data_IF_768505582927
#
_entry.id   IF_768505582927
#
_cell.length_a   1.000
_cell.length_b   1.000
_cell.length_c   1.000
_cell.angle_alpha   90.00
_cell.angle_beta   90.00
_cell.angle_gamma   90.00
#
_symmetry.space_group_name_H-M   'P 1'
#
loop_
_entity.id
_entity.type
_entity.pdbx_description
1 polymer ?
#
# COMPACT_ATOMS: atom_id res chain seq x y z
N UNK A 1 -5.28 -10.03 24.55
CA UNK A 1 -6.32 -8.75 24.33
C UNK A 1 -7.70 -9.54 24.28
N UNK A 2 -8.87 -8.82 24.85
CA UNK A 2 -10.14 -9.29 25.45
C UNK A 2 -11.13 -9.19 24.54
N UNK A 3 -11.91 -9.94 23.74
CA UNK A 3 -13.41 -9.71 23.42
C UNK A 3 -13.83 -8.95 22.35
N UNK A 4 -13.30 -8.61 22.05
CA UNK A 4 -13.86 -8.11 20.31
C UNK A 4 -14.44 -8.93 19.59
N UNK A 5 -15.72 -8.57 19.40
CA UNK A 5 -16.44 -9.35 18.34
C UNK A 5 -15.67 -8.61 16.66
N UNK A 6 -15.88 -9.93 15.58
CA UNK A 6 -15.88 -8.81 14.12
C UNK A 6 -16.14 -7.77 13.54
N UNK A 7 -15.17 -7.13 13.57
CA UNK A 7 -15.62 -5.68 12.84
C UNK A 7 -15.80 -4.84 14.18
N UNK A 8 -15.50 -4.90 14.98
CA UNK A 8 -15.87 -4.20 16.33
C UNK A 8 -14.73 -3.81 17.39
N UNK A 9 -12.76 -3.86 16.24
CA UNK A 9 -12.19 -2.84 17.17
C UNK A 9 -12.35 -1.28 16.79
N UNK A 10 -11.98 -0.72 18.34
CA UNK A 10 -11.42 0.48 18.36
C UNK A 10 -10.98 1.49 17.28
N UNK A 11 -11.08 2.01 16.39
CA UNK A 11 -9.68 2.62 15.21
C UNK A 11 -8.61 3.34 15.82
N UNK A 12 -8.87 3.44 17.19
CA UNK A 12 -7.42 3.90 18.29
C UNK A 12 -6.56 2.82 18.49
N UNK A 13 -7.08 1.72 18.30
CA UNK A 13 -5.94 0.24 18.31
C UNK A 13 -5.41 0.10 17.11
N UNK A 14 -5.86 0.75 16.09
CA UNK A 14 -5.01 0.52 14.43
C UNK A 14 -4.04 1.66 14.42
N UNK A 15 -3.11 1.19 13.11
CA UNK A 15 -2.15 1.93 12.86
C UNK A 15 -2.87 2.50 11.38
N UNK A 16 -3.52 4.03 11.45
CA UNK A 16 -3.83 4.32 10.41
C UNK A 16 -3.00 4.90 9.23
N UNK A 17 -2.82 4.07 7.70
CA UNK A 17 -1.55 4.41 6.98
C UNK A 17 -2.29 5.51 5.73
N UNK A 18 -3.53 5.93 5.96
CA UNK A 18 -4.01 6.96 5.34
C UNK A 18 -5.44 6.57 4.57
N UNK A 19 -6.08 7.40 4.47
CA UNK A 19 -7.82 6.86 3.68
C UNK A 19 -8.37 6.43 4.59
N UNK A 20 -9.44 5.34 4.37
CA UNK A 20 -9.60 4.86 5.08
C UNK A 20 -9.02 3.13 5.23
N UNK A 21 -7.79 2.78 5.24
CA UNK A 21 -6.63 1.98 5.60
C UNK A 21 -6.00 2.19 6.94
N UNK A 22 -6.82 1.14 7.60
CA UNK A 22 -6.51 0.75 9.13
C UNK A 22 -6.05 -0.82 9.30
N UNK A 23 -4.81 -0.71 9.86
CA UNK A 23 -4.08 -1.95 10.43
C UNK A 23 -3.63 -2.62 11.50
N UNK A 24 -3.86 -3.55 11.70
CA UNK A 24 -3.11 -4.02 13.74
C UNK A 24 -1.46 -3.70 13.14
N UNK A 25 -0.96 -3.16 13.87
CA UNK A 25 0.72 -2.81 14.01
C UNK A 25 1.87 -3.64 13.65
N UNK A 26 1.45 -4.68 13.81
CA UNK A 26 2.48 -5.91 13.25
C UNK A 26 2.30 -6.17 11.99
N UNK A 27 0.28 -6.38 11.73
CA UNK A 27 0.09 -6.36 9.94
C UNK A 27 0.49 -4.96 9.58
N UNK A 28 0.61 -3.76 9.99
CA UNK A 28 1.14 -2.76 9.10
C UNK A 28 2.62 -2.71 9.02
N UNK A 29 3.73 -3.49 9.90
CA UNK A 29 4.53 -3.39 9.45
C UNK A 29 5.14 -4.38 8.51
N UNK A 30 4.29 -5.58 8.73
CA UNK A 30 4.44 -6.76 7.56
C UNK A 30 4.35 -6.06 6.25
N UNK A 31 3.16 -5.46 5.95
CA UNK A 31 2.80 -4.85 4.51
C UNK A 31 3.81 -3.83 4.41
N UNK A 32 4.02 -2.47 4.98
CA UNK A 32 5.03 -1.83 4.96
C UNK A 32 6.37 -2.34 4.51
N UNK A 33 6.73 -3.55 5.08
CA UNK A 33 7.78 -4.60 4.68
C UNK A 33 7.70 -5.09 3.68
N UNK A 34 6.77 -6.06 3.28
CA UNK A 34 6.00 -6.40 1.77
C UNK A 34 6.28 -5.49 0.91
N UNK A 35 6.09 -4.03 0.62
CA UNK A 35 5.69 -2.74 0.15
C UNK A 35 7.38 -2.43 -0.92
N UNK A 36 8.25 -2.38 0.66
CA UNK A 36 9.51 -2.35 0.00
C UNK A 36 9.96 -3.19 -0.76
N UNK A 37 9.67 -4.71 -0.11
CA UNK A 37 10.55 -5.49 -0.94
C UNK A 37 10.39 -5.45 -2.31
N UNK A 38 8.80 -5.02 -2.42
CA UNK A 38 8.12 -5.28 -4.34
C UNK A 38 8.78 -4.36 -4.86
N UNK A 39 9.10 -3.01 -4.20
CA UNK A 39 9.89 -1.88 -4.67
C UNK A 39 11.18 -2.34 -5.12
N UNK A 40 12.13 -2.61 -4.32
CA UNK A 40 13.47 -3.38 -4.06
C UNK A 40 13.52 -4.08 -5.25
N UNK A 41 13.05 -5.15 -5.52
CA UNK A 41 13.07 -6.17 -6.35
C UNK A 41 12.38 -5.94 -7.71
N UNK A 42 11.57 -5.35 -7.55
CA UNK A 42 10.37 -5.45 -9.16
C UNK A 42 10.02 -3.99 -9.62
N UNK A 43 10.47 -2.64 -8.45
CA UNK A 43 10.18 -1.52 -9.31
C UNK A 43 8.91 -1.15 -9.07
N UNK A 44 8.08 -1.93 -7.99
CA UNK A 44 6.41 -1.81 -8.04
C UNK A 44 6.33 -1.51 -6.85
N UNK A 45 5.61 -0.43 -6.27
CA UNK A 45 5.00 0.48 -5.31
C UNK A 45 3.58 -0.22 -5.34
N UNK A 46 3.36 -1.61 -4.54
CA UNK A 46 2.22 -2.16 -3.92
C UNK A 46 1.22 -1.15 -3.26
N UNK A 47 -0.03 -1.31 -3.25
CA UNK A 47 -0.71 -0.75 -2.94
C UNK A 47 -2.52 -1.28 -2.26
N UNK A 48 -3.02 -1.02 -1.35
CA UNK A 48 -4.05 -1.02 -0.52
C UNK A 48 -4.86 -0.66 -1.60
N UNK A 49 -6.17 -1.40 -2.65
CA UNK A 49 -7.44 -1.30 -2.72
C UNK A 49 -8.27 -0.20 -2.06
N UNK A 50 -8.38 1.11 -2.74
CA UNK A 50 -9.18 1.75 -1.93
C UNK A 50 -10.09 1.45 -1.06
N UNK A 51 -10.87 2.65 0.02
CA UNK A 51 -11.77 2.27 0.98
C UNK A 51 -11.39 0.95 2.01
N UNK A 52 -12.45 0.78 2.19
CA UNK A 52 -12.24 -0.03 3.79
C UNK A 52 -11.52 -2.27 3.32
N UNK A 53 -10.54 -2.10 2.99
CA UNK A 53 -9.87 -3.10 2.11
C UNK A 53 -8.30 -3.48 3.36
N UNK A 54 -8.05 -2.94 4.42
CA UNK A 54 -7.70 -3.38 5.56
C UNK A 54 -8.22 -4.18 6.47
N UNK A 55 -8.60 -2.79 7.62
CA UNK A 55 -9.44 -3.48 8.98
C UNK A 55 -11.33 -2.38 7.99
N UNK A 56 -12.26 -3.30 8.52
CA UNK A 56 -13.58 -2.69 7.46
C UNK A 56 -14.44 -3.25 9.53
N UNK A 57 -14.94 -2.38 9.19
CA UNK A 57 -15.96 -1.90 10.60
C UNK A 57 -17.23 -3.01 10.33
N UNK A 58 -17.95 -3.14 11.05
CA UNK A 58 -19.03 -4.60 10.89
C UNK A 58 -20.30 -3.53 10.09
N UNK A 59 -20.99 -2.37 10.57
CA UNK A 59 -21.61 -1.29 9.60
C UNK A 59 -21.12 -1.34 8.25
N UNK A 60 -19.69 -1.01 8.27
CA UNK A 60 -19.10 -0.80 6.48
C UNK A 60 -19.50 -2.37 6.02
N UNK A 61 -19.34 -3.92 6.64
CA UNK A 61 -19.42 -5.17 6.67
C UNK A 61 -20.57 -4.96 5.85
N UNK A 62 -21.91 -4.52 6.80
CA UNK A 62 -23.18 -4.68 6.43
C UNK A 62 -23.70 -3.82 5.07
N UNK A 63 -23.03 -2.77 4.87
CA UNK A 63 -22.92 -1.82 3.36
C UNK A 63 -23.30 -2.48 2.30
N UNK A 64 -21.35 -3.29 2.30
CA UNK A 64 -20.75 -3.94 1.42
C UNK A 64 -22.05 -5.16 0.97
N UNK A 65 -22.07 -6.05 2.54
CA UNK A 65 -22.70 -6.83 1.69
C UNK A 65 -24.50 -6.75 1.30
N UNK A 66 -25.05 -5.40 1.49
CA UNK A 66 -26.13 -4.57 0.66
C UNK A 66 -25.75 -4.62 -0.55
N UNK A 67 -24.87 -4.06 -0.71
CA UNK A 67 -24.45 -3.73 -2.32
C UNK A 67 -23.53 -4.80 -3.40
N UNK A 68 -22.62 -5.66 -2.83
CA UNK A 68 -22.12 -6.89 -3.70
C UNK A 68 -23.14 -7.94 -3.46
N UNK A 69 -23.79 -8.33 -1.99
CA UNK A 69 -24.33 -9.47 -2.27
C UNK A 69 -23.23 -10.56 -1.78
N UNK A 70 -23.71 -11.58 -2.76
CA UNK A 70 -22.62 -12.91 -2.80
C UNK A 70 -21.07 -12.97 -2.76
N UNK A 71 -20.61 -11.77 -3.28
CA UNK A 71 -19.49 -11.20 -3.29
C UNK A 71 -19.06 -10.52 -1.86
N UNK A 72 -19.40 -10.30 -0.88
CA UNK A 72 -18.93 -9.95 0.13
C UNK A 72 -19.60 -10.64 1.44
N UNK A 73 -18.74 -10.59 2.63
CA UNK A 73 -18.56 -12.16 3.47
C UNK A 73 -19.77 -11.14 4.32
N UNK A 74 -20.76 -12.53 4.92
CA UNK A 74 -21.84 -12.35 5.86
C UNK A 74 -20.82 -11.28 7.01
N UNK A 75 -22.08 -10.02 7.59
CA UNK A 75 -21.28 -9.19 8.23
C UNK A 75 -21.02 -10.68 9.55
N UNK A 76 -19.92 -9.92 10.17
CA UNK A 76 -19.67 -10.88 11.42
C UNK A 76 -18.60 -11.84 11.18
N UNK A 77 -18.08 -12.70 9.90
CA UNK A 77 -17.94 -13.61 9.18
C UNK A 77 -16.48 -12.61 8.35
N UNK A 78 -16.25 -11.62 7.83
CA UNK A 78 -15.32 -11.08 7.39
C UNK A 78 -13.71 -10.99 7.33
N UNK A 79 -12.57 -11.51 7.14
CA UNK A 79 -11.32 -11.41 7.22
C UNK A 79 -10.98 -10.38 7.75
N UNK A 80 -11.22 -8.80 7.03
CA UNK A 80 -11.27 -7.78 7.41
C UNK A 80 -11.37 -7.38 8.53
N UNK A 81 -12.37 -7.80 9.08
CA UNK A 81 -12.83 -7.80 10.85
C UNK A 81 -12.34 -8.10 11.38
N UNK A 82 -11.11 -8.47 11.19
CA UNK A 82 -9.82 -9.05 12.11
C UNK A 82 -10.55 -10.11 13.17
N UNK A 83 -11.13 -10.65 12.96
CA UNK A 83 -11.99 -12.47 13.47
C UNK A 83 -12.20 -13.11 12.28
N UNK A 84 -10.92 -13.65 12.15
CA UNK A 84 -11.45 -15.35 11.14
C UNK A 84 -11.56 -16.48 11.52
N UNK A 85 -12.68 -17.15 11.88
CA UNK A 85 -12.52 -18.47 12.11
C UNK A 85 -12.49 -18.95 13.51
N UNK A 86 -12.73 -18.08 13.88
CA UNK A 86 -12.37 -17.92 15.75
C UNK A 86 -11.20 -17.26 16.10
N UNK A 87 -10.17 -16.99 15.36
CA UNK A 87 -8.78 -16.81 14.87
C UNK A 87 -8.48 -14.90 14.95
N UNK A 88 -7.75 -14.22 15.81
CA UNK A 88 -7.65 -12.83 15.19
C UNK A 88 -6.75 -13.10 13.74
N UNK A 89 -7.31 -12.43 12.99
CA UNK A 89 -6.37 -12.40 11.55
C UNK A 89 -7.04 -11.02 10.77
N UNK A 90 -6.10 -10.40 10.29
CA UNK A 90 -6.04 -9.12 9.30
C UNK A 90 -6.10 -9.68 8.18
N UNK A 91 -6.91 -8.83 7.06
CA UNK A 91 -6.71 -9.08 6.07
C UNK A 91 -5.79 -7.86 5.30
N UNK A 92 -5.51 -7.92 3.94
CA UNK A 92 -5.40 -6.24 2.95
C UNK A 92 -5.92 -6.95 1.72
N UNK A 93 -6.51 -6.36 1.07
CA UNK A 93 -6.82 -6.15 -0.39
C UNK A 93 -5.86 -5.46 -1.17
N UNK A 94 -5.13 -6.34 -2.09
CA UNK A 94 -4.20 -5.65 -2.82
C UNK A 94 -4.39 -5.14 -4.08
N UNK A 95 -4.26 -3.87 -4.43
CA UNK A 95 -4.79 -3.47 -6.00
C UNK A 95 -4.42 -3.74 -7.24
N UNK A 96 -2.86 -3.91 -7.19
CA UNK A 96 -1.98 -3.74 -7.98
C UNK A 96 -0.85 -4.58 -8.29
N UNK A 97 -0.97 -5.79 -7.45
CA UNK A 97 -0.20 -7.43 -7.61
C UNK A 97 -0.26 -7.81 -8.91
N UNK A 98 -1.03 -7.80 -9.75
CA UNK A 98 -0.73 -7.79 -11.44
C UNK A 98 0.82 -7.01 -11.64
N UNK A 99 0.79 -6.02 -11.31
CA UNK A 99 1.51 -5.01 -11.71
C UNK A 99 3.46 -5.42 -11.61
N UNK A 100 3.14 -6.63 -10.79
CA UNK A 100 4.65 -7.41 -10.69
C UNK A 100 5.16 -8.42 -11.58
N UNK A 101 4.29 -8.21 -12.73
CA UNK A 101 4.79 -8.93 -13.77
C UNK A 101 3.83 -8.51 -14.81
N UNK A 102 3.64 -7.48 -15.73
CA UNK A 102 2.73 -6.69 -16.75
C UNK A 102 2.80 -7.56 -17.95
N UNK A 103 1.61 -8.24 -18.41
CA UNK A 103 1.40 -8.82 -19.21
C UNK A 103 1.40 -10.50 -18.90
N UNK A 104 2.17 -10.77 -17.60
CA UNK A 104 1.78 -12.23 -17.06
C UNK A 104 1.40 -12.69 -16.07
N UNK A 105 0.04 -12.64 -15.94
CA UNK A 105 -0.93 -13.01 -15.01
C UNK A 105 0.12 -14.07 -13.95
N UNK A 106 0.42 -15.13 -14.36
CA UNK A 106 0.76 -16.21 -14.12
C UNK A 106 2.17 -16.10 -13.17
N UNK A 107 3.16 -14.90 -13.73
CA UNK A 107 4.18 -14.74 -13.05
C UNK A 107 4.35 -13.74 -11.97
N UNK A 108 3.04 -12.68 -12.44
CA UNK A 108 2.65 -11.62 -11.26
C UNK A 108 1.90 -12.25 -10.16
N UNK A 109 1.63 -13.53 -10.07
CA UNK A 109 1.18 -14.36 -9.13
C UNK A 109 1.92 -15.39 -7.82
N UNK A 110 3.13 -15.50 -8.93
CA UNK A 110 3.97 -16.26 -8.45
C UNK A 110 4.97 -15.32 -7.42
N UNK A 111 5.11 -14.27 -8.12
CA UNK A 111 5.98 -13.27 -7.22
C UNK A 111 5.84 -12.42 -6.23
N UNK A 112 4.13 -12.19 -6.38
CA UNK A 112 2.98 -11.67 -5.00
C UNK A 112 3.10 -12.94 -4.40
N UNK A 113 2.69 -14.59 -4.98
CA UNK A 113 2.94 -15.40 -3.44
C UNK A 113 4.04 -15.52 -2.59
N UNK A 114 5.76 -15.21 -3.39
CA UNK A 114 6.51 -14.98 -2.83
C UNK A 114 7.21 -14.14 -1.82
N UNK A 115 6.50 -12.83 -2.46
CA UNK A 115 6.22 -11.87 -1.01
C UNK A 115 5.90 -11.82 0.27
N UNK A 116 4.41 -12.64 -0.22
CA UNK A 116 3.93 -12.99 1.21
C UNK A 116 4.34 -13.82 1.73
N UNK A 117 4.56 -14.25 1.37
CA UNK A 117 5.25 -15.65 1.93
C UNK A 117 6.51 -15.26 2.96
N UNK A 118 7.42 -14.28 2.81
CA UNK A 118 8.47 -13.61 3.28
C UNK A 118 7.63 -12.80 3.71
N UNK A 119 6.78 -11.78 3.52
CA UNK A 119 6.18 -11.27 4.83
C UNK A 119 5.56 -11.61 6.02
N UNK A 120 5.36 -13.09 6.04
CA UNK A 120 4.48 -13.84 7.04
C UNK A 120 3.27 -13.87 6.50
N UNK A 121 2.37 -13.19 5.39
CA UNK A 121 1.40 -13.01 5.14
C UNK A 121 1.01 -14.67 3.95
N UNK A 122 -0.55 -15.10 4.07
CA UNK A 122 -0.92 -16.07 3.55
C UNK A 122 -2.18 -15.55 3.07
N UNK A 123 -1.82 -16.39 1.45
CA UNK A 123 -2.87 -16.07 -0.03
C UNK A 123 -3.67 -17.50 0.40
N UNK A 124 -4.90 -17.58 -0.75
CA UNK A 124 -5.85 -18.39 -0.80
C UNK A 124 -6.22 -19.10 0.23
N UNK A 125 -7.01 -18.64 1.02
CA UNK A 125 -7.40 -19.27 2.67
C UNK A 125 -8.59 -18.53 2.47
N UNK A 126 -9.51 -17.77 1.84
CA UNK A 126 -11.01 -17.74 1.30
C UNK A 126 -11.49 -18.24 0.08
N UNK A 127 -12.98 -19.02 -0.39
CA UNK A 127 -13.20 -19.75 -1.36
C UNK A 127 -14.68 -18.72 -1.61
N UNK A 128 -14.50 -18.38 -3.01
CA UNK A 128 -13.65 -18.58 -3.82
C UNK A 128 -12.35 -17.95 -3.93
N UNK A 129 -11.08 -18.38 -4.88
CA UNK A 129 -10.29 -17.89 -4.71
C UNK A 129 -10.12 -16.39 -4.45
N UNK A 130 -9.28 -15.29 -4.04
CA UNK A 130 -9.18 -13.87 -4.55
C UNK A 130 -8.08 -14.20 -4.50
N UNK A 131 -7.45 -13.70 -5.36
CA UNK A 131 -5.97 -12.98 -6.08
C UNK A 131 -5.31 -11.96 -5.70
N UNK A 132 -6.20 -10.87 -4.60
CA UNK A 132 -5.78 -9.36 -4.21
C UNK A 132 -6.08 -9.94 -2.53
N UNK A 133 -6.72 -11.00 -2.57
CA UNK A 133 -6.76 -11.33 -0.52
C UNK A 133 -5.57 -11.74 0.19
N UNK A 134 -5.01 -11.06 1.34
CA UNK A 134 -3.88 -11.54 1.80
C UNK A 134 -4.57 -11.53 3.31
N UNK A 135 -3.56 -12.23 4.23
CA UNK A 135 -4.48 -12.78 5.63
C UNK A 135 -3.36 -12.75 6.10
N UNK A 136 -3.28 -12.12 7.45
CA UNK A 136 -2.02 -12.55 8.70
C UNK A 136 -2.65 -13.21 9.51
N UNK A 137 -2.06 -14.33 9.66
CA UNK A 137 -2.57 -15.43 10.44
C UNK A 137 -1.47 -15.58 11.83
N UNK A 138 -0.76 -14.27 11.93
CA UNK A 138 0.36 -14.33 12.70
C UNK A 138 -0.62 -13.81 14.03
N UNK A 139 0.22 -13.07 14.89
CA UNK A 139 0.34 -12.27 15.94
C UNK A 139 0.26 -10.94 15.04
N UNK A 140 -1.44 -10.69 14.82
CA UNK A 140 -1.25 -9.19 13.95
C UNK A 140 -0.67 -7.86 14.54
N UNK A 141 -0.79 -7.98 15.90
CA UNK A 141 -0.08 -7.01 17.24
C UNK A 141 1.15 -6.51 17.44
N UNK A 142 1.77 -8.01 17.15
CA UNK A 142 3.38 -8.12 17.35
C UNK A 142 3.71 -7.50 16.04
N UNK A 143 5.12 -6.42 15.83
CA UNK A 143 5.84 -6.22 15.21
C UNK A 143 6.82 -7.40 15.04
N UNK A 144 7.21 -7.96 13.99
CA UNK A 144 7.79 -8.73 13.81
C UNK A 144 9.56 -7.91 13.38
N UNK A 145 10.19 -8.72 14.16
CA UNK A 145 11.79 -8.57 13.67
C UNK A 145 12.65 -8.17 12.46
N UNK A 146 11.96 -8.61 11.74
CA UNK A 146 12.26 -8.52 10.21
C UNK A 146 11.80 -7.27 9.57
N UNK A 147 10.84 -7.06 10.08
CA UNK A 147 9.95 -5.77 9.98
C UNK A 147 10.56 -4.50 10.79
N UNK A 148 11.17 -4.54 12.02
CA UNK A 148 11.89 -3.61 12.54
C UNK A 148 13.25 -3.07 11.95
N UNK A 149 13.88 -4.37 11.02
CA UNK A 149 14.77 -3.90 9.81
C UNK A 149 14.59 -3.55 8.88
N UNK A 150 14.09 -2.56 8.71
CA UNK A 150 13.62 -2.02 7.60
C UNK A 150 14.91 -1.85 6.27
N UNK A 151 15.16 -2.67 5.59
CA UNK A 151 16.06 -2.54 4.45
C UNK A 151 16.57 -1.46 3.49
N UNK A 152 17.42 -0.65 3.77
CA UNK A 152 18.20 0.40 2.97
C UNK A 152 17.51 0.04 1.94
N UNK A 153 16.50 1.16 1.06
CA UNK A 153 16.16 0.87 -0.54
C UNK A 153 17.51 0.82 -1.08
N UNK A 154 17.74 -0.22 -1.92
CA UNK A 154 19.30 -0.35 -2.56
C UNK A 154 19.43 0.77 -3.22
N UNK A 155 20.40 1.12 -3.83
CA UNK A 155 20.86 2.57 -4.11
C UNK A 155 20.41 2.22 -5.57
N UNK A 156 19.44 3.56 -6.04
CA UNK A 156 19.00 3.52 -7.72
C UNK A 156 20.18 3.53 -8.28
N UNK A 157 20.51 2.71 -9.04
CA UNK A 157 21.86 2.81 -10.13
C UNK A 157 21.61 4.11 -10.90
N UNK A 158 22.81 5.02 -10.96
CA UNK A 158 22.37 6.07 -11.28
C UNK A 158 22.68 5.71 -12.63
N UNK A 159 22.27 6.52 -13.80
CA UNK A 159 21.99 6.25 -15.04
C UNK A 159 24.16 6.91 -15.39
N UNK A 160 24.40 5.54 -16.55
CA UNK A 160 25.86 5.85 -16.44
C UNK A 160 26.49 6.90 -16.81
N UNK A 161 27.71 7.58 -16.35
CA UNK A 161 27.97 8.26 -16.10
C UNK A 161 27.45 9.74 -15.23
N UNK A 162 26.38 9.50 -14.26
CA UNK A 162 25.89 10.74 -13.41
C UNK A 162 26.09 10.22 -12.34
N UNK A 163 26.23 11.32 -11.47
CA UNK A 163 26.57 11.31 -9.74
C UNK A 163 25.18 11.80 -9.17
N UNK A 164 25.59 11.71 -7.83
CA UNK A 164 24.55 12.10 -7.08
C UNK A 164 23.95 13.74 -6.86
N UNK A 165 25.19 14.47 -7.79
CA UNK A 165 24.97 15.43 -7.86
C UNK A 165 24.29 15.99 -8.92
N UNK A 166 24.02 15.32 -9.89
CA UNK A 166 23.52 15.27 -11.26
C UNK A 166 21.83 15.02 -11.11
N UNK A 167 21.58 14.28 -10.08
CA UNK A 167 20.18 14.67 -9.46
C UNK A 167 19.25 15.80 -9.37
N UNK A 168 19.26 16.41 -10.48
CA UNK A 168 18.39 17.75 -9.58
C UNK A 168 17.38 17.63 -8.97
N UNK A 169 16.98 18.02 -8.12
CA UNK A 169 15.80 18.56 -7.09
C UNK A 169 14.04 18.29 -7.94
N UNK A 170 13.77 17.13 -7.08
CA UNK A 170 12.18 17.14 -7.15
C UNK A 170 11.59 18.24 -7.64
N UNK A 171 11.36 18.17 -9.21
CA UNK A 171 10.37 19.65 -9.78
C UNK A 171 8.86 18.82 -9.43
N UNK A 172 8.00 20.11 -8.46
CA UNK A 172 6.84 19.90 -8.31
C UNK A 172 6.66 20.57 -9.79
N UNK A 173 5.87 19.91 -10.24
CA UNK A 173 5.22 20.32 -11.82
C UNK A 173 4.09 21.39 -11.18
N UNK A 174 3.77 22.57 -11.60
CA UNK A 174 2.76 23.16 -11.43
C UNK A 174 1.40 23.29 -12.08
N UNK A 175 1.97 23.13 -13.93
CA UNK A 175 1.07 22.59 -14.55
C UNK A 175 0.50 21.20 -14.71
N UNK A 176 -0.27 21.25 -14.30
CA UNK A 176 -0.72 19.53 -14.53
C UNK A 176 -2.63 20.29 -14.88
N UNK A 177 -2.88 21.04 -15.84
CA UNK A 177 -3.79 22.18 -16.14
C UNK A 177 -5.01 20.25 -16.80
N UNK A 178 -4.46 19.47 -16.64
CA UNK A 178 -5.50 18.20 -16.79
C UNK A 178 -5.81 17.22 -16.35
N UNK A 179 -4.96 16.59 -15.10
CA UNK A 179 -4.50 15.45 -14.42
C UNK A 179 -3.93 15.79 -13.42
N UNK A 180 -4.02 15.84 -11.92
CA UNK A 180 -2.87 16.44 -11.22
C UNK A 180 -2.35 15.15 -10.60
N UNK A 181 -1.38 15.17 -11.17
CA UNK A 181 -0.03 14.38 -11.14
C UNK A 181 1.25 14.66 -10.53
N UNK A 182 1.44 14.22 -8.95
CA UNK A 182 2.29 14.30 -8.30
C UNK A 182 3.68 13.52 -9.32
N UNK A 183 4.73 14.10 -9.73
CA UNK A 183 5.85 12.80 -10.01
C UNK A 183 7.37 12.71 -9.24
N UNK A 184 7.79 11.58 -8.88
CA UNK A 184 9.40 12.07 -8.85
C UNK A 184 9.86 11.67 -10.06
N UNK A 185 10.48 12.71 -10.57
CA UNK A 185 11.62 12.97 -11.67
C UNK A 185 12.95 12.73 -11.61
N UNK A 186 13.74 11.68 -12.00
CA UNK A 186 15.65 11.60 -11.70
C UNK A 186 15.28 11.67 -12.57
N UNK A 187 16.52 12.85 -13.47
CA UNK A 187 17.24 13.44 -14.58
C UNK A 187 17.94 11.87 -14.85
N UNK A 188 17.40 11.60 -16.37
CA UNK A 188 18.02 9.98 -16.74
C UNK A 188 17.99 8.91 -16.61
N UNK A 189 16.45 9.04 -15.82
CA UNK A 189 15.86 7.52 -15.53
C UNK A 189 14.90 7.79 -16.21
N UNK A 190 14.60 6.71 -16.93
CA UNK A 190 12.91 6.56 -17.81
C UNK A 190 12.20 6.16 -16.71
N UNK A 191 12.16 6.46 -15.62
CA UNK A 191 11.19 6.36 -14.18
C UNK A 191 10.58 8.35 -14.34
N UNK A 192 9.18 8.14 -14.76
CA UNK A 192 8.84 9.12 -14.12
C UNK A 192 7.79 7.79 -13.12
N UNK A 193 7.28 8.56 -11.79
CA UNK A 193 6.11 7.79 -11.39
C UNK A 193 5.04 8.63 -11.52
N UNK A 194 4.49 7.95 -12.74
CA UNK A 194 2.99 8.60 -13.04
C UNK A 194 2.36 8.76 -12.14
N UNK A 195 1.63 9.38 -11.55
CA UNK A 195 0.64 9.05 -10.51
C UNK A 195 -0.67 9.74 -11.61
N UNK A 196 -1.00 8.75 -12.42
CA UNK A 196 -2.43 8.42 -12.85
C UNK A 196 -3.36 8.31 -12.47
N UNK A 197 -4.14 9.37 -12.09
CA UNK A 197 -5.72 9.12 -11.61
C UNK A 197 -6.38 8.08 -12.92
N UNK A 198 -6.21 6.95 -13.16
CA UNK A 198 -6.36 6.15 -15.00
C UNK A 198 -7.73 6.14 -15.09
N UNK A 199 -8.28 6.59 -15.95
CA UNK A 199 -9.36 5.87 -17.03
C UNK A 199 -8.98 4.87 -17.88
N UNK A 200 -9.34 3.78 -17.05
CA UNK A 200 -9.11 2.32 -18.07
C UNK A 200 -10.59 2.05 -17.75
N UNK A 201 -10.91 1.53 -18.61
CA UNK A 201 -12.14 1.03 -19.46
C UNK A 201 -12.93 0.22 -18.54
N UNK A 202 -12.19 -0.43 -17.78
CA UNK A 202 -12.86 -1.24 -16.52
C UNK A 202 -13.17 -1.06 -15.20
N UNK A 203 -12.70 0.50 -15.05
CA UNK A 203 -12.75 1.18 -13.62
C UNK A 203 -14.22 2.43 -13.95
N UNK A 204 -15.22 2.15 -14.78
CA UNK A 204 -16.21 3.10 -14.99
C UNK A 204 -17.00 2.93 -14.16
N UNK A 205 -17.87 2.19 -12.88
CA UNK A 205 -18.28 1.82 -12.01
C UNK A 205 -17.64 1.72 -10.78
N UNK A 206 -16.02 2.44 -10.60
CA UNK A 206 -15.68 2.43 -9.34
C UNK A 206 -15.20 4.29 -9.25
N UNK A 207 -14.65 4.42 -10.63
CA UNK A 207 -14.42 6.08 -11.10
C UNK A 207 -15.49 7.32 -10.42
N UNK A 208 -16.49 7.49 -9.61
CA UNK A 208 -17.20 7.76 -8.78
C UNK A 208 -16.45 8.17 -7.59
N UNK A 209 -15.82 7.65 -7.24
CA UNK A 209 -15.19 7.39 -5.72
C UNK A 209 -14.16 7.73 -5.35
N UNK A 210 -13.28 8.37 -6.48
CA UNK A 210 -12.06 9.30 -6.51
C UNK A 210 -11.99 10.68 -6.68
N UNK A 211 -13.32 11.32 -6.37
CA UNK A 211 -13.15 13.05 -6.32
C UNK A 211 -13.38 13.40 -4.53
N UNK A 212 -12.55 12.67 -3.95
CA UNK A 212 -12.25 13.23 -2.06
C UNK A 212 -10.69 12.91 -1.90
N UNK A 213 -10.27 14.20 -1.06
CA UNK A 213 -9.08 14.60 -0.52
C UNK A 213 -8.23 13.07 0.10
N UNK A 214 -8.70 12.17 0.45
CA UNK A 214 -8.34 11.30 1.03
C UNK A 214 -7.12 10.47 0.54
N UNK A 215 -6.86 10.09 -0.71
CA UNK A 215 -5.65 9.61 -1.67
C UNK A 215 -4.06 10.60 -1.16
N UNK A 216 -4.56 11.76 -1.18
CA UNK A 216 -3.43 12.42 -0.69
C UNK A 216 -2.60 12.63 0.17
N UNK A 217 -3.46 12.00 1.81
CA UNK A 217 -2.94 12.16 3.02
C UNK A 217 -2.10 10.68 3.13
N UNK A 218 -2.45 9.45 2.21
CA UNK A 218 -1.69 8.50 2.07
C UNK A 218 -0.76 8.01 1.51
N UNK A 219 -0.55 8.74 -0.07
CA UNK A 219 0.43 9.11 -0.54
C UNK A 219 1.86 9.98 0.36
N UNK A 220 1.33 10.73 1.29
CA UNK A 220 2.10 11.88 2.15
C UNK A 220 3.06 10.83 2.84
N UNK A 221 2.14 10.05 3.80
CA UNK A 221 2.48 8.97 4.65
C UNK A 221 3.14 8.12 4.04
N UNK A 222 3.40 7.62 2.83
CA UNK A 222 4.37 6.50 2.41
C UNK A 222 5.97 7.38 2.02
N UNK A 223 5.18 8.43 1.31
CA UNK A 223 6.54 9.63 1.00
C UNK A 223 7.01 9.81 2.06
N UNK A 224 6.79 10.60 2.97
CA UNK A 224 7.45 10.56 4.21
C UNK A 224 8.17 9.53 4.94
N UNK A 225 7.54 8.07 5.11
CA UNK A 225 8.05 6.88 5.32
C UNK A 225 9.73 6.51 4.62
N UNK A 226 9.03 7.21 3.18
CA UNK A 226 10.63 6.60 2.33
C UNK A 226 11.59 7.72 2.49
N UNK A 227 11.08 8.87 2.62
CA UNK A 227 12.47 9.83 2.94
C UNK A 227 13.02 10.06 4.41
N UNK A 228 12.19 9.03 5.34
CA UNK A 228 13.14 8.97 6.57
C UNK A 228 13.72 7.39 6.27
N UNK A 229 13.17 6.50 5.84
CA UNK A 229 14.59 5.41 5.78
C UNK A 229 15.33 5.99 4.84
N UNK A 230 15.09 7.08 3.75
CA UNK A 230 16.16 6.59 2.51
C UNK A 230 17.05 7.72 3.46
N UNK A 231 16.77 8.95 4.52
CA UNK A 231 17.84 9.46 5.40
C UNK A 231 18.58 8.43 6.41
N UNK A 232 18.68 7.75 6.64
CA UNK A 232 19.23 6.92 7.53
C UNK A 232 20.18 6.10 7.01
N UNK A 233 20.35 6.14 5.75
CA UNK A 233 21.19 4.81 4.67
C UNK A 233 22.33 5.52 4.11
N UNK A 234 22.83 7.69 4.12
CA UNK A 234 23.38 8.13 3.74
C UNK A 234 23.85 9.44 4.83
N UNK A 235 25.11 9.37 5.41
CA UNK A 235 25.84 10.79 6.20
C UNK A 235 25.86 12.29 6.06
N UNK A 236 25.05 12.28 4.51
CA UNK A 236 24.88 13.44 3.50
C UNK A 236 23.42 13.95 3.89
N UNK A 237 23.32 15.60 4.17
CA UNK A 237 22.74 16.19 4.47
C UNK A 237 21.73 16.33 3.40
N UNK A 238 20.23 15.75 3.33
CA UNK A 238 19.31 15.95 2.12
C UNK A 238 18.82 17.37 2.85
N UNK A 239 18.88 17.77 2.62
CA UNK A 239 18.45 19.57 2.20
C UNK A 239 17.61 18.91 1.72
N UNK A 240 15.85 19.24 2.07
CA UNK A 240 14.33 19.26 0.86
C UNK A 240 14.16 20.78 1.79
N UNK A 241 14.07 21.70 0.64
CA UNK A 241 13.68 22.82 0.52
C UNK A 241 12.26 22.76 -0.31
N UNK A 242 11.30 23.39 0.19
CA UNK A 242 9.50 23.72 0.08
C UNK A 242 9.95 25.27 -0.25
N UNK A 243 10.44 25.59 -1.80
CA UNK A 243 9.97 26.54 -2.85
C UNK A 243 8.20 26.88 -2.40
N UNK A 244 8.01 28.17 -1.94
CA UNK A 244 6.54 28.29 -2.41
C UNK A 244 7.03 29.62 -3.22
N UNK A 245 6.03 29.58 -4.12
CA UNK A 245 5.67 30.16 -5.59
C UNK A 245 6.03 31.39 -5.61
N UNK A 246 6.03 32.28 -3.93
CA UNK A 246 6.14 33.85 -3.87
C UNK A 246 7.02 34.17 -3.41
N UNK A 247 8.32 33.16 -3.29
CA UNK A 247 9.78 33.74 -2.84
C UNK A 247 10.12 33.63 -1.46
#
# INVERSE_FOLDING_TARGET
>A
MGGFTNGRFPLSMLVHLGGKIYLPAGTAARWRWMVAQALAKYGVLLYVTPGWNGYRPYDIQVEYRQELGNWAAVPGYSSHGLIYRGKTVAAVDVANWADLAPGNTALAWSRFKALCRLAEFTVDFVTPQELWHIGDFNDVWTVPGFASLTPAPPPIPLPEGKTMADVKQIHWMKDAKTVGGRALIIPGTAWALPFVESGNTYANRTAKQFATGDSEEYTKSLFDAFLSAAARCAPTTVRVEVVNADG
#
